data_IF_860365466097
#
_entry.id   IF_860365466097
#
_cell.length_a   1.000
_cell.length_b   1.000
_cell.length_c   1.000
_cell.angle_alpha   90.00
_cell.angle_beta   90.00
_cell.angle_gamma   90.00
#
_symmetry.space_group_name_H-M   'P 1'
#
loop_
_entity.id
_entity.type
_entity.pdbx_description
1 polymer ?
#
# COMPACT_ATOMS: atom_id res chain seq x y z
N UNK A 1 18.58 40.46 -58.54
CA UNK A 1 17.38 40.42 -57.72
C UNK A 1 16.60 38.97 -57.57
N UNK A 2 16.99 38.42 -58.08
CA UNK A 2 16.55 36.92 -57.60
C UNK A 2 17.54 36.17 -56.35
N UNK A 3 18.44 36.36 -56.26
CA UNK A 3 19.81 35.56 -55.74
C UNK A 3 19.32 36.27 -54.31
N UNK A 4 19.27 37.56 -54.29
CA UNK A 4 19.11 38.13 -52.49
C UNK A 4 17.91 37.86 -52.12
N UNK A 5 17.12 36.92 -52.53
CA UNK A 5 15.52 36.77 -51.70
C UNK A 5 15.69 35.46 -51.24
N UNK A 6 16.49 34.52 -51.84
CA UNK A 6 17.07 33.54 -51.54
C UNK A 6 17.78 33.73 -50.04
N UNK A 7 19.05 34.04 -50.37
CA UNK A 7 19.83 34.52 -48.81
C UNK A 7 19.08 34.77 -47.30
N UNK A 8 17.83 35.68 -48.03
CA UNK A 8 17.49 36.18 -46.54
C UNK A 8 16.00 35.25 -46.49
N UNK A 9 15.88 33.89 -47.21
CA UNK A 9 14.90 33.00 -46.86
C UNK A 9 15.82 31.95 -45.79
N UNK A 10 16.99 32.05 -46.66
CA UNK A 10 17.70 31.24 -45.92
C UNK A 10 18.10 31.38 -44.39
N UNK A 11 18.76 32.43 -44.38
CA UNK A 11 18.65 33.16 -42.72
C UNK A 11 17.68 33.67 -41.79
N UNK A 12 16.59 33.92 -42.45
CA UNK A 12 15.11 33.60 -41.77
C UNK A 12 15.07 31.91 -41.08
N UNK A 13 15.69 31.03 -41.50
CA UNK A 13 15.46 29.34 -41.33
C UNK A 13 16.26 29.05 -40.39
N UNK A 14 17.63 29.73 -40.16
CA UNK A 14 18.92 30.09 -38.81
C UNK A 14 18.39 30.40 -37.80
N UNK A 15 17.54 31.03 -37.59
CA UNK A 15 17.09 31.89 -36.60
C UNK A 15 15.80 32.01 -36.17
N UNK A 16 16.06 30.73 -35.69
CA UNK A 16 14.84 29.46 -34.61
C UNK A 16 15.39 28.62 -34.21
N UNK A 17 16.91 29.07 -32.93
CA UNK A 17 16.74 28.11 -32.16
C UNK A 17 15.52 28.59 -30.90
N UNK A 18 14.53 27.38 -31.20
CA UNK A 18 13.37 26.79 -30.25
C UNK A 18 14.54 26.66 -29.06
N UNK A 19 14.34 27.90 -28.33
CA UNK A 19 14.88 27.75 -26.70
C UNK A 19 13.35 26.22 -26.47
N UNK A 20 14.07 25.06 -26.18
CA UNK A 20 12.90 24.66 -25.31
C UNK A 20 13.09 25.89 -23.79
N UNK A 21 11.26 25.61 -24.37
CA UNK A 21 10.95 26.85 -23.25
C UNK A 21 10.85 25.14 -22.26
N UNK A 22 11.31 25.52 -21.00
CA UNK A 22 10.92 24.69 -20.23
C UNK A 22 9.98 24.99 -19.32
N UNK A 23 8.27 23.99 -20.44
CA UNK A 23 7.45 24.43 -20.00
C UNK A 23 7.15 23.83 -18.58
N UNK A 24 6.43 24.25 -17.82
CA UNK A 24 6.16 23.51 -16.25
C UNK A 24 5.25 22.61 -16.55
N UNK A 25 5.39 21.52 -16.11
CA UNK A 25 4.02 20.29 -16.38
C UNK A 25 3.85 19.54 -15.40
N UNK A 26 2.45 19.84 -15.09
CA UNK A 26 2.03 19.14 -13.79
C UNK A 26 0.89 17.70 -13.96
N UNK A 27 1.05 16.61 -13.49
CA UNK A 27 0.13 15.87 -13.84
C UNK A 27 -1.66 16.22 -12.94
N UNK A 28 -2.11 15.95 -13.93
CA UNK A 28 -3.93 16.12 -13.48
C UNK A 28 -4.53 15.12 -12.74
N UNK A 29 -5.40 15.49 -11.64
CA UNK A 29 -6.30 14.28 -11.06
C UNK A 29 -4.91 13.53 -9.38
N UNK A 30 -4.39 14.59 -9.24
CA UNK A 30 -3.49 13.95 -8.27
C UNK A 30 -4.51 13.86 -6.87
N UNK A 31 -3.95 12.52 -6.00
CA UNK A 31 -4.60 12.40 -5.04
C UNK A 31 -3.34 12.47 -3.57
N UNK A 32 -3.36 13.40 -2.36
CA UNK A 32 -2.66 13.24 -1.61
C UNK A 32 -2.50 12.13 -0.90
N UNK A 33 -1.66 11.26 -0.27
CA UNK A 33 -1.84 10.54 0.39
C UNK A 33 -0.83 10.82 1.93
N UNK A 34 -1.44 10.23 3.31
CA UNK A 34 -2.38 8.71 2.98
C UNK A 34 -3.44 9.40 3.13
N UNK A 35 -4.73 8.23 2.59
CA UNK A 35 -6.15 8.53 2.32
C UNK A 35 -6.76 7.33 3.10
N UNK A 36 -7.36 7.83 4.20
CA UNK A 36 -7.90 6.84 5.27
C UNK A 36 -7.18 6.32 6.30
N UNK A 37 -6.88 4.69 6.36
CA UNK A 37 -6.20 4.10 7.20
C UNK A 37 -4.53 3.80 6.66
N UNK A 38 -4.01 3.98 5.89
CA UNK A 38 -2.96 3.68 4.78
C UNK A 38 -1.56 3.78 5.75
N UNK A 39 -1.09 2.72 6.04
CA UNK A 39 -0.04 2.69 6.89
C UNK A 39 1.50 2.35 6.48
N UNK A 40 1.08 1.91 4.67
CA UNK A 40 2.41 1.64 3.96
C UNK A 40 2.18 2.94 3.35
N UNK A 41 3.57 3.82 3.19
CA UNK A 41 3.31 4.69 2.35
C UNK A 41 4.30 4.38 1.03
N UNK A 42 4.81 3.06 0.62
CA UNK A 42 4.73 2.96 -0.80
C UNK A 42 4.03 2.29 -1.31
N UNK A 43 3.00 1.62 -0.87
CA UNK A 43 1.64 1.31 -1.35
C UNK A 43 0.93 2.21 -1.97
N UNK A 44 0.86 3.35 -0.60
CA UNK A 44 -0.29 4.16 -0.95
C UNK A 44 0.49 5.40 -1.87
N UNK A 45 1.83 5.84 -1.96
CA UNK A 45 2.33 6.74 -3.04
C UNK A 45 2.00 5.51 -4.32
N UNK A 46 2.28 4.19 -4.83
CA UNK A 46 1.64 3.85 -5.70
C UNK A 46 0.34 3.31 -6.13
N UNK A 47 -0.64 3.52 -5.27
CA UNK A 47 -1.78 3.78 -5.70
C UNK A 47 -2.17 5.15 -5.73
N UNK A 48 -1.79 6.23 -5.39
CA UNK A 48 -2.06 7.77 -6.01
C UNK A 48 -1.34 7.96 -7.29
N UNK A 49 -0.49 6.90 -7.18
CA UNK A 49 0.20 6.45 -9.02
C UNK A 49 -0.68 6.39 -9.92
N UNK A 50 -1.60 5.52 -9.46
CA UNK A 50 -2.19 4.04 -10.73
C UNK A 50 -3.27 5.01 -10.77
N UNK A 51 -4.23 5.76 -10.20
CA UNK A 51 -5.09 6.71 -10.17
C UNK A 51 -4.77 7.30 -11.40
N UNK A 52 -3.92 8.29 -11.71
CA UNK A 52 -2.91 8.89 -12.76
C UNK A 52 -2.94 7.77 -13.86
N UNK A 53 -1.88 6.90 -13.97
CA UNK A 53 -1.91 5.99 -14.56
C UNK A 53 -3.47 5.68 -15.74
N UNK A 54 -4.52 5.02 -14.33
CA UNK A 54 -5.39 4.21 -15.21
C UNK A 54 -6.66 5.61 -15.80
N UNK A 55 -6.24 7.19 -14.97
CA UNK A 55 -6.88 8.26 -16.04
C UNK A 55 -8.16 8.37 -15.41
N UNK A 56 -8.50 8.22 -14.12
CA UNK A 56 -9.57 8.07 -13.12
C UNK A 56 -10.00 9.75 -12.97
N UNK A 57 -10.83 10.12 -12.77
CA UNK A 57 -11.34 11.39 -12.63
C UNK A 57 -12.72 11.50 -11.83
N UNK A 58 -12.62 12.55 -11.15
CA UNK A 58 -13.81 12.68 -10.70
C UNK A 58 -15.55 12.61 -10.91
N UNK A 59 -15.40 12.39 -12.49
CA UNK A 59 -16.48 11.83 -13.18
C UNK A 59 -16.53 10.20 -12.83
N UNK A 60 -15.20 9.68 -12.88
CA UNK A 60 -15.32 8.26 -13.07
C UNK A 60 -16.23 7.57 -11.68
N UNK A 61 -17.32 6.85 -12.07
CA UNK A 61 -17.57 5.75 -11.03
C UNK A 61 -17.08 5.26 -10.08
N UNK A 62 -17.31 5.01 -9.03
CA UNK A 62 -16.62 4.30 -7.83
C UNK A 62 -17.89 3.24 -7.56
N UNK A 63 -17.20 2.10 -6.99
CA UNK A 63 -18.16 1.15 -6.44
C UNK A 63 -18.86 1.28 -5.06
N UNK A 64 -19.95 1.60 -4.48
CA UNK A 64 -19.98 2.35 -3.31
C UNK A 64 -21.07 0.95 -2.68
N UNK A 65 -19.81 -0.08 -2.00
CA UNK A 65 -20.16 -0.91 -1.00
C UNK A 65 -21.36 -1.04 -0.33
N UNK A 66 -21.32 0.02 0.40
CA UNK A 66 -22.76 0.61 1.69
C UNK A 66 -24.16 0.22 1.08
N UNK A 67 -23.86 0.38 -0.42
CA UNK A 67 -25.48 0.76 -0.94
C UNK A 67 -25.29 -0.36 -2.22
N UNK A 68 -24.27 -0.88 -2.65
CA UNK A 68 -24.20 -1.83 -3.41
C UNK A 68 -24.84 -1.80 -5.35
N UNK A 69 -23.74 -0.48 -5.23
CA UNK A 69 -23.90 0.30 -6.67
C UNK A 69 -23.02 1.50 -7.05
N UNK A 70 -23.08 1.54 -8.25
CA UNK A 70 -21.84 2.78 -8.87
C UNK A 70 -22.52 4.02 -8.65
N UNK A 71 -21.56 5.07 -8.06
CA UNK A 71 -21.61 6.60 -7.53
C UNK A 71 -20.76 7.29 -8.06
N UNK A 72 -21.42 8.79 -8.26
CA UNK A 72 -20.65 9.72 -8.44
C UNK A 72 -20.71 10.61 -8.05
N UNK A 73 -21.28 10.69 -6.72
CA UNK A 73 -21.54 11.57 -5.44
C UNK A 73 -22.57 11.00 -4.76
N UNK A 74 -22.59 9.95 -3.67
CA UNK A 74 -23.36 9.62 -2.74
C UNK A 74 -23.52 10.16 -1.11
N UNK A 75 -24.29 10.41 -0.65
CA UNK A 75 -24.38 11.06 0.99
C UNK A 75 -23.10 10.04 1.40
N UNK A 76 -22.94 9.06 1.47
CA UNK A 76 -22.15 8.23 2.22
C UNK A 76 -20.87 8.32 1.43
N UNK A 77 -20.24 8.19 0.42
CA UNK A 77 -19.78 8.03 -0.68
C UNK A 77 -18.30 9.66 -0.38
N UNK A 78 -19.30 10.36 -0.26
CA UNK A 78 -18.36 11.99 0.30
C UNK A 78 -18.09 12.61 -1.13
N UNK A 79 -17.59 13.59 -1.05
CA UNK A 79 -17.38 15.25 -2.40
C UNK A 79 -15.46 14.22 -2.86
N UNK A 80 -15.25 13.64 -2.18
CA UNK A 80 -13.47 12.93 -2.96
C UNK A 80 -13.53 11.77 -3.59
N UNK A 81 -14.01 11.48 -4.78
CA UNK A 81 -13.91 10.14 -5.40
C UNK A 81 -12.75 9.59 -5.43
N UNK A 82 -11.71 10.52 -6.29
CA UNK A 82 -9.75 10.26 -6.56
C UNK A 82 -9.95 9.35 -5.33
N UNK A 83 -10.01 9.76 -4.50
CA UNK A 83 -9.77 9.30 -3.03
C UNK A 83 -10.24 7.91 -2.92
N UNK A 84 -11.75 7.86 -2.96
CA UNK A 84 -12.01 6.19 -3.12
C UNK A 84 -11.28 5.43 -4.08
N UNK A 85 -10.87 5.68 -5.29
CA UNK A 85 -9.79 4.57 -6.46
C UNK A 85 -9.06 4.83 -5.62
N UNK A 86 -8.24 5.70 -5.06
CA UNK A 86 -7.09 5.59 -4.62
C UNK A 86 -6.91 4.22 -3.26
N UNK A 87 -8.09 4.30 -2.77
CA UNK A 87 -7.75 3.31 -1.50
C UNK A 87 -8.51 2.29 -1.95
N UNK A 88 -9.27 1.95 -3.05
CA UNK A 88 -9.79 0.98 -3.34
C UNK A 88 -8.09 -0.14 -4.26
N UNK A 89 -7.52 0.98 -4.81
CA UNK A 89 -6.15 0.47 -5.37
C UNK A 89 -5.76 0.19 -4.56
N UNK A 90 -5.18 0.83 -3.16
CA UNK A 90 -3.85 0.28 -1.48
C UNK A 90 -4.82 -0.65 -1.55
N UNK A 91 -6.01 -1.09 -1.33
CA UNK A 91 -6.08 -2.86 -0.75
C UNK A 91 -5.64 -3.51 -1.87
N UNK A 92 -6.39 -3.54 -3.08
CA UNK A 92 -5.95 -4.68 -3.27
C UNK A 92 -3.38 -4.50 -3.57
N UNK A 93 -3.28 -3.56 -3.43
CA UNK A 93 -2.03 -3.55 -3.73
C UNK A 93 -1.36 -4.34 -2.41
N UNK A 94 -1.84 -3.89 -1.27
CA UNK A 94 -1.73 -4.35 -0.39
C UNK A 94 -1.66 -6.06 0.20
N UNK A 95 -3.26 -6.41 -0.78
CA UNK A 95 -3.20 -7.67 -0.91
C UNK A 95 -2.31 -9.17 -1.64
N UNK A 96 -2.10 -8.12 -3.18
CA UNK A 96 -1.37 -8.46 -3.89
C UNK A 96 0.64 -8.83 -3.58
N UNK A 97 0.29 -7.44 -2.63
CA UNK A 97 1.90 -7.72 -2.32
C UNK A 97 2.00 -8.89 -1.11
N UNK A 98 1.02 -9.35 -0.82
CA UNK A 98 1.05 -10.35 1.11
C UNK A 98 1.23 -9.30 2.61
N UNK A 99 1.33 -7.65 2.46
CA UNK A 99 1.50 -7.74 3.04
C UNK A 99 0.37 -7.69 4.30
N UNK A 100 -0.80 -7.47 3.25
CA UNK A 100 -2.31 -7.61 4.06
C UNK A 100 -2.55 -8.64 5.27
N UNK A 101 -1.85 -9.94 4.88
CA UNK A 101 -1.64 -10.90 5.76
C UNK A 101 -0.21 -11.39 6.57
N UNK A 102 0.92 -10.38 6.66
CA UNK A 102 1.29 -9.89 7.88
C UNK A 102 0.84 -9.40 9.70
N UNK A 103 2.00 -9.68 10.71
CA UNK A 103 1.53 -8.93 11.43
C UNK A 103 2.55 -7.87 11.80
N UNK A 104 3.50 -7.66 10.87
CA UNK A 104 4.71 -6.94 11.07
C UNK A 104 4.53 -6.47 9.37
N UNK A 105 5.18 -5.23 9.27
CA UNK A 105 5.98 -4.69 8.13
C UNK A 105 7.05 -5.18 7.72
N UNK A 106 7.29 -5.53 6.56
CA UNK A 106 8.90 -6.19 6.23
C UNK A 106 9.89 -4.80 5.94
N UNK A 107 9.75 -3.51 6.43
CA UNK A 107 10.23 -2.43 7.03
C UNK A 107 10.88 -2.08 8.43
N UNK A 108 9.92 -2.89 9.31
CA UNK A 108 10.56 -2.41 10.01
C UNK A 108 11.66 -3.42 11.00
N UNK A 109 12.50 -3.19 10.64
CA UNK A 109 14.04 -3.34 10.75
C UNK A 109 14.01 -4.18 12.35
N UNK A 110 13.20 -3.70 13.42
CA UNK A 110 13.17 -4.51 14.73
C UNK A 110 12.68 -5.97 14.93
N UNK A 111 11.90 -5.97 13.81
CA UNK A 111 11.34 -7.44 13.46
C UNK A 111 12.16 -8.52 12.89
N UNK A 112 12.75 -9.72 13.44
CA UNK A 112 13.73 -10.70 12.48
C UNK A 112 13.02 -12.17 13.82
N UNK A 113 12.71 -12.96 13.24
CA UNK A 113 12.18 -13.29 11.27
C UNK A 113 11.13 -12.54 11.13
N UNK A 114 10.95 -11.48 10.40
CA UNK A 114 8.93 -10.92 10.01
C UNK A 114 8.40 -12.76 9.68
N UNK A 115 6.95 -12.12 9.97
CA UNK A 115 5.59 -13.00 10.26
C UNK A 115 5.69 -13.05 8.27
N UNK A 116 6.10 -12.82 7.27
CA UNK A 116 6.26 -12.84 5.81
C UNK A 116 7.23 -13.64 5.31
N UNK A 117 6.97 -14.45 4.21
CA UNK A 117 8.02 -15.47 3.89
C UNK A 117 8.92 -14.33 2.75
N UNK A 118 10.66 -14.61 2.62
CA UNK A 118 11.32 -13.45 1.46
C UNK A 118 11.43 -12.51 2.07
N UNK A 119 10.79 -12.09 2.94
CA UNK A 119 11.34 -10.56 3.84
C UNK A 119 12.54 -10.75 4.95
N UNK A 120 13.77 -9.66 4.82
CA UNK A 120 14.41 -9.79 5.17
C UNK A 120 14.20 -8.57 6.35
N UNK A 121 15.61 -8.18 7.64
CA UNK A 121 15.50 -6.88 7.90
C UNK A 121 16.53 -6.41 6.87
N UNK A 122 16.28 -5.04 6.79
CA UNK A 122 16.87 -4.09 5.82
C UNK A 122 16.21 -4.21 4.81
N UNK A 123 15.63 -4.74 4.38
CA UNK A 123 14.59 -5.30 2.75
C UNK A 123 14.15 -4.25 2.34
N UNK A 124 14.36 -3.64 1.18
CA UNK A 124 13.77 -2.40 0.35
C UNK A 124 13.25 -3.15 -0.83
N UNK A 125 11.98 -2.77 -0.99
CA UNK A 125 11.26 -3.16 -2.13
C UNK A 125 12.46 -3.77 -2.93
N UNK A 126 12.70 -4.77 -3.12
CA UNK A 126 13.06 -5.11 -4.43
C UNK A 126 13.00 -5.18 -5.93
N UNK A 127 13.47 -4.88 -6.94
CA UNK A 127 12.83 -5.51 -7.98
C UNK A 127 11.80 -6.91 -8.45
N UNK A 128 12.17 -7.93 -8.11
CA UNK A 128 11.51 -8.93 -8.15
C UNK A 128 9.45 -8.94 -7.53
N UNK A 129 9.91 -7.91 -6.45
CA UNK A 129 8.52 -7.32 -5.41
C UNK A 129 7.74 -6.22 -6.52
N UNK A 130 8.75 -5.26 -6.59
CA UNK A 130 8.23 -4.62 -7.73
C UNK A 130 7.53 -4.80 -9.29
N UNK A 131 8.25 -6.03 -9.91
CA UNK A 131 7.70 -6.90 -10.82
C UNK A 131 6.75 -7.60 -10.35
N UNK A 132 6.42 -8.34 -9.34
CA UNK A 132 5.16 -8.56 -9.36
C UNK A 132 4.09 -7.40 -8.55
N UNK A 133 4.22 -6.48 -8.32
CA UNK A 133 2.98 -5.40 -8.48
C UNK A 133 2.64 -4.85 -10.08
N UNK A 134 4.00 -4.62 -10.51
CA UNK A 134 3.68 -4.33 -11.76
C UNK A 134 3.07 -5.29 -12.62
N UNK A 135 3.09 -6.85 -12.79
CA UNK A 135 2.34 -7.56 -13.50
C UNK A 135 1.19 -7.74 -13.02
N UNK A 136 0.78 -7.46 -11.62
CA UNK A 136 -0.76 -7.68 -10.79
C UNK A 136 -1.44 -6.40 -11.79
N UNK A 137 -0.64 -5.03 -11.47
CA UNK A 137 -1.49 -3.64 -11.20
C UNK A 137 -1.87 -3.32 -13.07
N UNK A 138 -0.67 -4.17 -13.83
CA UNK A 138 -0.44 -3.55 -15.23
C UNK A 138 -0.19 -2.29 -15.49
N UNK A 139 1.72 -2.58 -15.12
CA UNK A 139 1.98 -0.96 -15.51
C UNK A 139 3.57 -2.15 -15.64
N UNK A 140 4.73 -0.56 -16.77
CA UNK A 140 5.87 -1.35 -16.72
C UNK A 140 6.29 -0.09 -16.41
N UNK A 141 7.87 -0.36 -15.85
CA UNK A 141 8.74 0.41 -14.55
C UNK A 141 9.95 0.08 -15.20
N UNK A 142 10.92 0.87 -14.21
CA UNK A 142 12.36 0.69 -14.57
C UNK A 142 12.78 1.81 -13.39
N UNK A 143 14.43 1.14 -12.76
CA UNK A 143 14.45 1.68 -11.83
C UNK A 143 16.06 2.38 -11.83
N UNK A 144 15.93 3.81 -11.06
CA UNK A 144 17.21 4.73 -10.94
C UNK A 144 17.32 4.30 -9.24
N UNK A 145 18.83 4.27 -9.23
CA UNK A 145 19.91 3.85 -7.60
C UNK A 145 19.84 5.15 -7.15
N UNK A 146 20.46 5.26 -6.48
CA UNK A 146 21.17 6.36 -5.94
C UNK A 146 23.25 6.87 -5.89
N UNK A 147 23.36 5.42 -7.43
CA UNK A 147 24.11 5.92 -8.39
C UNK A 147 23.44 6.14 -9.76
N UNK A 148 23.06 6.52 -9.91
CA UNK A 148 22.22 7.23 -11.18
C UNK A 148 22.48 8.78 -10.70
N UNK A 149 23.17 9.40 -11.81
CA UNK A 149 23.28 10.67 -12.05
C UNK A 149 22.36 11.82 -11.68
N UNK A 150 22.37 13.16 -11.38
CA UNK A 150 21.07 13.50 -10.94
C UNK A 150 20.45 14.13 -12.40
N UNK A 151 21.20 14.04 -13.24
CA UNK A 151 20.74 14.47 -15.30
C UNK A 151 20.07 13.31 -15.07
N UNK A 152 20.39 11.84 -15.20
CA UNK A 152 19.47 10.52 -15.78
C UNK A 152 18.14 10.79 -15.40
N UNK A 153 18.44 10.71 -13.66
CA UNK A 153 16.81 10.73 -12.92
C UNK A 153 16.07 12.06 -13.40
N UNK A 154 16.32 13.22 -13.48
CA UNK A 154 15.76 14.10 -14.06
C UNK A 154 15.32 14.23 -15.40
N UNK A 155 15.91 13.45 -15.76
CA UNK A 155 15.66 13.09 -17.45
C UNK A 155 14.59 12.25 -17.74
N UNK A 156 14.62 11.19 -16.25
CA UNK A 156 13.67 10.01 -16.47
C UNK A 156 12.37 10.45 -15.95
N UNK A 157 11.86 11.10 -14.67
CA UNK A 157 10.76 12.11 -14.33
C UNK A 157 10.22 13.07 -15.24
N UNK A 158 11.50 14.09 -16.05
CA UNK A 158 10.58 14.79 -17.37
C UNK A 158 10.33 14.23 -17.97
N UNK A 159 10.22 13.10 -18.57
CA UNK A 159 10.04 12.12 -19.91
C UNK A 159 9.30 10.98 -19.55
N UNK A 160 9.22 10.90 -18.33
CA UNK A 160 7.63 9.73 -17.88
C UNK A 160 6.35 11.03 -17.44
N UNK A 161 6.67 12.32 -16.62
CA UNK A 161 5.86 13.39 -16.62
C UNK A 161 5.14 13.41 -18.27
N UNK A 162 5.91 13.80 -18.70
CA UNK A 162 5.78 14.12 -19.90
C UNK A 162 4.74 13.13 -21.17
N UNK A 163 4.90 11.66 -20.85
CA UNK A 163 4.45 10.60 -21.14
C UNK A 163 3.18 10.47 -20.33
N UNK A 164 2.60 11.18 -18.85
CA UNK A 164 1.65 11.16 -18.65
C UNK A 164 1.40 10.68 -16.88
N UNK A 165 3.27 9.62 -17.11
CA UNK A 165 3.18 8.75 -15.71
C UNK A 165 4.18 9.69 -14.76
N UNK A 166 3.68 9.20 -13.54
CA UNK A 166 4.25 9.53 -12.09
C UNK A 166 5.17 8.95 -12.17
N UNK A 167 6.42 9.43 -11.04
CA UNK A 167 7.91 8.35 -10.91
C UNK A 167 7.82 8.57 -9.33
N UNK A 168 7.72 7.14 -8.44
CA UNK A 168 7.57 7.05 -6.85
C UNK A 168 9.27 7.24 -6.72
N UNK A 169 9.52 8.40 -5.71
CA UNK A 169 10.82 8.58 -5.15
C UNK A 169 10.79 7.84 -3.62
N UNK A 170 12.19 7.68 -3.30
CA UNK A 170 12.32 7.48 -1.62
C UNK A 170 13.54 8.47 -0.95
N UNK A 171 13.49 9.51 -0.55
CA UNK A 171 14.22 10.42 0.01
C UNK A 171 14.99 9.76 1.04
N UNK A 172 15.60 10.49 1.71
CA UNK A 172 17.22 10.16 2.61
C UNK A 172 15.52 9.64 4.18
N UNK A 173 14.66 10.05 4.09
CA UNK A 173 13.98 9.12 5.33
C UNK A 173 13.31 7.70 4.65
N UNK A 174 14.46 6.57 5.15
CA UNK A 174 13.99 5.31 4.85
C UNK A 174 12.88 4.82 4.46
N UNK A 175 11.62 5.73 5.19
CA UNK A 175 9.66 5.44 5.21
C UNK A 175 9.00 5.97 3.81
N UNK A 176 9.37 6.88 3.78
CA UNK A 176 8.65 8.18 3.19
C UNK A 176 8.96 7.68 1.60
N UNK A 177 7.65 7.71 0.87
CA UNK A 177 8.05 7.37 -0.36
C UNK A 177 7.07 8.69 -0.83
N UNK A 178 7.46 9.68 -1.80
CA UNK A 178 6.91 10.68 -2.59
C UNK A 178 6.67 10.32 -4.04
N UNK A 179 5.85 10.77 -4.77
CA UNK A 179 5.44 10.84 -5.91
C UNK A 179 5.26 12.31 -6.60
N UNK A 180 6.79 11.79 -7.43
CA UNK A 180 7.15 13.25 -8.44
C UNK A 180 6.12 13.01 -9.56
N UNK A 181 4.93 14.33 -10.18
CA UNK A 181 3.76 14.45 -10.42
C UNK A 181 4.26 15.88 -11.56
N UNK A 182 5.61 16.34 -11.66
CA UNK A 182 5.45 17.50 -11.92
C UNK A 182 6.90 18.25 -12.19
N UNK A 183 7.40 19.18 -13.27
CA UNK A 183 8.96 19.99 -13.08
C UNK A 183 8.26 21.17 -13.58
N UNK A 184 9.37 22.11 -13.39
CA UNK A 184 9.73 23.47 -13.68
C UNK A 184 11.05 23.48 -14.00
N UNK A 185 11.44 23.73 -15.46
CA UNK A 185 12.90 23.32 -15.30
C UNK A 185 13.57 22.16 -14.49
N UNK A 186 14.16 22.37 -13.53
CA UNK A 186 14.94 21.38 -13.24
C UNK A 186 14.61 21.30 -11.42
N UNK A 187 13.43 21.93 -11.49
CA UNK A 187 12.54 22.08 -10.24
C UNK A 187 11.48 20.59 -10.59
N UNK A 188 11.54 19.71 -9.21
CA UNK A 188 10.19 18.47 -9.29
C UNK A 188 9.11 18.93 -8.53
N UNK A 189 8.32 18.87 -8.63
CA UNK A 189 7.13 18.51 -7.86
C UNK A 189 6.67 17.26 -7.21
N UNK A 190 6.78 17.19 -5.93
CA UNK A 190 6.39 15.90 -5.34
C UNK A 190 4.80 16.00 -5.01
N UNK A 191 4.32 15.10 -4.34
CA UNK A 191 3.13 14.64 -3.63
C UNK A 191 3.28 13.91 -2.33
N UNK A 192 2.87 14.07 -1.32
CA UNK A 192 2.75 13.25 -0.21
C UNK A 192 1.53 13.48 0.14
N UNK A 193 1.65 13.82 1.66
CA UNK A 193 0.62 14.57 2.69
C UNK A 193 0.13 16.37 1.91
N UNK A 194 1.69 16.76 0.99
CA UNK A 194 1.47 17.84 0.59
C UNK A 194 1.38 17.73 -0.91
N UNK A 195 1.22 18.62 -1.81
CA UNK A 195 1.48 19.23 -3.32
C UNK A 195 2.75 20.21 -2.62
N UNK A 196 4.04 19.94 -3.16
CA UNK A 196 5.22 20.95 -3.15
C UNK A 196 6.40 21.10 -4.04
N UNK A 197 6.96 21.69 -3.85
CA UNK A 197 8.48 21.77 -4.81
C UNK A 197 9.66 20.61 -4.22
N UNK A 198 10.34 19.65 -4.51
CA UNK A 198 11.27 19.14 -3.61
C UNK A 198 12.45 20.00 -3.85
N UNK A 199 12.93 20.19 -2.67
CA UNK A 199 14.62 21.12 -2.42
C UNK A 199 15.26 21.10 -3.73
N UNK A 200 16.29 21.63 -3.58
CA UNK A 200 17.03 21.95 -4.90
C UNK A 200 18.65 20.54 -4.92
N UNK A 201 18.55 19.93 -3.55
CA UNK A 201 19.62 19.15 -3.42
C UNK A 201 18.69 17.52 -2.96
N UNK A 202 17.45 17.56 -3.64
CA UNK A 202 16.74 16.62 -3.33
C UNK A 202 17.27 15.01 -3.71
N UNK A 203 17.99 15.04 -5.31
CA UNK A 203 19.10 14.10 -5.85
C UNK A 203 20.15 13.62 -4.96
N UNK A 204 20.31 14.67 -4.04
CA UNK A 204 21.78 14.05 -3.05
C UNK A 204 20.73 13.21 -1.75
N UNK A 205 19.67 13.30 -1.99
CA UNK A 205 18.89 12.83 -0.78
C UNK A 205 18.31 11.16 -1.18
N UNK A 206 18.39 11.02 -2.75
CA UNK A 206 18.30 10.01 -3.59
C UNK A 206 18.35 8.81 -2.94
N UNK A 207 17.57 7.97 -2.75
CA UNK A 207 17.67 6.31 -2.16
C UNK A 207 17.15 5.34 -3.29
N UNK A 208 15.93 5.82 -4.11
CA UNK A 208 15.83 4.76 -4.99
C UNK A 208 14.21 5.53 -5.93
N UNK A 209 14.40 5.62 -7.12
CA UNK A 209 13.42 6.11 -7.83
C UNK A 209 12.43 4.74 -8.70
N UNK A 210 11.09 4.73 -8.30
CA UNK A 210 10.82 3.60 -9.68
C UNK A 210 9.85 4.74 -10.52
N UNK A 211 10.43 4.46 -11.42
CA UNK A 211 10.02 5.48 -12.94
C UNK A 211 9.07 4.44 -13.60
N UNK A 212 7.19 4.60 -13.70
CA UNK A 212 6.65 4.13 -14.64
C UNK A 212 6.70 4.69 -15.91
N UNK A 213 6.91 3.65 -16.83
CA UNK A 213 7.32 3.77 -18.08
C UNK A 213 5.90 3.66 -19.03
N UNK A 214 4.85 3.36 -18.70
CA UNK A 214 3.65 2.77 -19.43
C UNK A 214 2.61 1.88 -18.87
N UNK A 215 1.68 1.88 -19.27
CA UNK A 215 0.61 0.87 -18.82
C UNK A 215 0.84 -0.50 -19.56
N UNK A 216 0.45 -1.48 -19.06
CA UNK A 216 0.65 -3.18 -19.73
C UNK A 216 -0.97 -3.76 -18.96
N UNK A 217 -0.96 -4.93 -20.19
CA UNK A 217 -2.17 -5.86 -19.26
C UNK A 217 -1.94 -6.58 -18.41
N UNK A 218 -2.49 -6.42 -16.87
CA UNK A 218 -2.15 -7.65 -15.95
C UNK A 218 -1.84 -8.65 -16.52
N UNK A 219 -0.71 -9.33 -15.89
CA UNK A 219 0.16 -10.94 -16.41
C UNK A 219 -0.05 -11.59 -14.94
N UNK A 220 -0.45 -11.30 -14.08
CA UNK A 220 -0.57 -12.21 -12.52
C UNK A 220 -1.88 -13.05 -12.89
N UNK A 221 -1.85 -14.06 -12.80
CA UNK A 221 -2.82 -14.91 -12.32
C UNK A 221 -3.59 -14.82 -11.43
N UNK A 222 -4.76 -15.66 -11.22
CA UNK A 222 -5.77 -15.41 -10.16
C UNK A 222 -4.96 -16.62 -9.40
N UNK A 223 -4.62 -17.75 -9.87
CA UNK A 223 -4.02 -18.95 -9.01
C UNK A 223 -2.66 -18.53 -8.45
N UNK A 224 -1.90 -17.63 -9.22
CA UNK A 224 -0.48 -17.14 -8.15
C UNK A 224 -1.27 -15.78 -7.38
N UNK A 225 -1.77 -15.53 -7.87
CA UNK A 225 -1.89 -14.42 -6.49
C UNK A 225 -2.56 -15.51 -5.34
N UNK A 226 -3.26 -16.66 -5.16
CA UNK A 226 -3.24 -17.22 -4.51
C UNK A 226 -2.82 -17.89 -3.28
N UNK A 227 -1.60 -18.59 -4.62
CA UNK A 227 -0.70 -19.35 -3.99
C UNK A 227 0.26 -18.33 -3.46
N UNK A 228 0.33 -17.14 -3.60
CA UNK A 228 0.81 -16.42 -2.83
C UNK A 228 0.64 -15.68 -1.42
N UNK A 229 -0.72 -15.84 -1.32
CA UNK A 229 -1.54 -15.66 0.00
C UNK A 229 -1.21 -17.15 0.71
N UNK A 230 -1.36 -17.66 0.22
CA UNK A 230 -1.75 -18.99 1.00
C UNK A 230 -0.26 -19.25 1.56
N UNK A 231 0.63 -19.26 0.55
CA UNK A 231 2.09 -18.67 1.47
C UNK A 231 2.35 -18.42 2.60
N UNK A 232 1.69 -17.05 2.70
CA UNK A 232 2.24 -16.03 3.44
C UNK A 232 1.54 -16.25 4.65
N UNK A 233 -0.43 -17.04 4.76
CA UNK A 233 -1.02 -17.16 5.82
C UNK A 233 -0.21 -18.95 6.45
N UNK A 234 0.16 -19.75 5.63
CA UNK A 234 1.08 -20.63 6.06
C UNK A 234 2.49 -20.55 6.42
N UNK A 235 2.99 -19.82 6.45
CA UNK A 235 4.53 -18.96 7.02
C UNK A 235 4.81 -19.65 8.07
N UNK A 236 5.90 -20.47 8.25
CA UNK A 236 6.05 -21.02 9.66
C UNK A 236 6.28 -19.77 10.95
N UNK A 237 6.86 -18.47 10.63
CA UNK A 237 7.32 -17.87 11.39
C UNK A 237 5.68 -17.14 11.52
N UNK A 238 4.86 -16.84 10.65
CA UNK A 238 3.31 -16.02 11.08
C UNK A 238 2.88 -17.05 12.13
N UNK A 239 2.95 -18.85 11.67
CA UNK A 239 2.44 -19.43 12.74
C UNK A 239 3.42 -19.44 14.46
N UNK A 240 4.54 -19.55 14.19
CA UNK A 240 5.25 -19.25 15.97
C UNK A 240 4.76 -18.45 16.52
N UNK A 241 4.62 -17.16 15.88
CA UNK A 241 4.53 -16.05 16.47
C UNK A 241 3.31 -16.18 17.82
N UNK A 242 1.88 -17.12 16.96
CA UNK A 242 0.64 -17.44 18.36
C UNK A 242 1.37 -17.71 19.21
N UNK A 243 2.49 -19.11 19.45
CA UNK A 243 3.19 -19.27 20.38
C UNK A 243 3.88 -18.18 21.30
N UNK A 244 4.40 -17.79 20.29
CA UNK A 244 5.72 -16.29 21.32
C UNK A 244 4.29 -15.53 22.19
N UNK A 245 3.14 -15.09 21.56
CA UNK A 245 2.23 -14.04 21.91
C UNK A 245 1.79 -14.91 23.39
N UNK A 246 1.47 -16.14 23.39
CA UNK A 246 0.92 -16.87 24.62
C UNK A 246 2.05 -17.30 25.24
N UNK A 247 3.26 -17.68 25.26
CA UNK A 247 4.32 -17.64 26.18
C UNK A 247 4.21 -16.45 27.10
N UNK A 248 4.83 -15.41 26.27
CA UNK A 248 4.71 -13.46 26.20
C UNK A 248 3.91 -13.66 27.30
N UNK A 249 2.67 -13.64 27.34
CA UNK A 249 1.65 -13.64 28.03
C UNK A 249 1.09 -14.01 29.24
N UNK A 250 1.90 -15.91 29.77
CA UNK A 250 1.96 -16.32 30.63
C UNK A 250 2.93 -15.89 31.69
N UNK A 251 4.27 -15.20 31.03
CA UNK A 251 5.43 -14.53 31.60
C UNK A 251 5.32 -13.02 32.07
N UNK A 252 4.20 -12.14 32.51
CA UNK A 252 4.22 -11.04 32.57
C UNK A 252 4.48 -10.82 34.15
N UNK A 253 5.34 -9.31 34.29
CA UNK A 253 6.09 -9.75 35.30
C UNK A 253 5.68 -7.75 35.59
N UNK A 254 5.93 -6.92 36.89
CA UNK A 254 6.12 -6.02 37.09
C UNK A 254 7.25 -5.06 36.32
N UNK A 255 8.14 -5.81 36.21
CA UNK A 255 9.30 -5.57 35.49
C UNK A 255 9.11 -5.58 33.74
N UNK A 256 8.51 -5.88 33.11
CA UNK A 256 8.97 -6.43 31.83
C UNK A 256 6.92 -5.67 31.33
N UNK A 257 5.96 -5.55 32.13
CA UNK A 257 4.72 -5.42 31.79
C UNK A 257 4.57 -4.18 30.83
N UNK A 258 5.10 -3.16 30.85
CA UNK A 258 5.06 -1.94 29.88
C UNK A 258 5.88 -2.36 28.50
N UNK A 259 6.83 -2.88 28.32
CA UNK A 259 7.35 -3.97 27.17
C UNK A 259 6.52 -4.68 26.61
N UNK A 260 5.82 -5.51 27.27
CA UNK A 260 4.79 -6.57 26.98
C UNK A 260 3.53 -6.04 26.01
N UNK A 261 3.03 -4.81 26.94
CA UNK A 261 1.82 -4.23 26.82
C UNK A 261 2.62 -3.38 25.17
N UNK A 262 3.33 -2.84 24.89
CA UNK A 262 4.26 -2.34 24.09
C UNK A 262 4.08 -3.35 22.51
N UNK A 263 3.98 -4.37 22.27
CA UNK A 263 4.77 -5.63 21.87
C UNK A 263 3.64 -6.28 21.23
N UNK A 264 2.81 -6.04 22.71
CA UNK A 264 0.95 -7.14 21.78
C UNK A 264 0.30 -5.59 21.26
N UNK A 265 0.51 -4.04 21.76
CA UNK A 265 -0.16 -2.93 20.76
C UNK A 265 0.05 -2.94 19.64
N UNK A 266 1.81 -3.32 19.53
CA UNK A 266 2.65 -3.08 18.15
C UNK A 266 1.90 -4.51 17.15
N UNK A 267 2.32 -5.47 17.67
CA UNK A 267 1.61 -6.65 17.09
C UNK A 267 -0.08 -6.35 16.60
N UNK A 268 -0.88 -5.82 17.40
CA UNK A 268 -1.72 -5.39 17.02
C UNK A 268 -1.84 -4.71 15.79
N UNK A 269 -1.67 -3.56 16.00
CA UNK A 269 -1.71 -2.76 14.91
C UNK A 269 -1.66 -2.91 13.75
N UNK A 270 -1.13 -4.07 13.07
CA UNK A 270 -0.68 -4.39 11.84
C UNK A 270 -2.64 -5.12 11.32
N UNK A 271 -2.36 -6.42 11.83
CA UNK A 271 -3.44 -7.39 11.24
C UNK A 271 -5.05 -6.38 11.64
N UNK A 272 -4.85 -5.54 12.63
CA UNK A 272 -6.51 -4.74 12.42
C UNK A 272 -6.78 -3.92 11.35
N UNK A 273 -5.76 -3.83 10.94
CA UNK A 273 -5.84 -2.29 9.04
C UNK A 273 -5.77 -3.48 8.51
N UNK A 274 -4.56 -4.17 8.29
CA UNK A 274 -4.10 -4.96 7.03
C UNK A 274 -5.19 -6.26 6.78
N UNK A 275 -6.23 -6.78 7.61
CA UNK A 275 -6.92 -7.83 7.06
C UNK A 275 -8.42 -6.77 6.82
N UNK A 276 -8.19 -5.84 6.84
CA UNK A 276 -9.36 -4.98 6.60
C UNK A 276 -9.51 -4.80 5.28
N UNK A 277 -8.39 -3.87 5.08
CA UNK A 277 -8.07 -3.88 3.66
C UNK A 277 -7.90 -5.14 2.60
N UNK A 278 -6.99 -6.56 3.11
CA UNK A 278 -7.81 -7.65 2.94
C UNK A 278 -8.71 -8.20 2.25
N UNK A 279 -9.96 -8.17 3.11
CA UNK A 279 -11.18 -7.93 3.08
C UNK A 279 -12.13 -7.18 2.03
N UNK A 280 -11.94 -5.86 2.52
CA UNK A 280 -12.23 -5.37 1.12
C UNK A 280 -11.92 -5.22 -0.24
N UNK A 281 -10.49 -5.27 -0.61
CA UNK A 281 -10.03 -5.90 -1.87
C UNK A 281 -10.95 -6.78 -2.59
N UNK A 282 -11.41 -7.91 -1.91
CA UNK A 282 -12.46 -9.15 -2.06
C UNK A 282 -14.07 -8.68 -1.98
N UNK A 283 -14.55 -7.63 -1.17
CA UNK A 283 -15.72 -7.20 -1.48
C UNK A 283 -16.04 -6.18 -2.26
N UNK A 284 -15.32 -5.42 -2.56
CA UNK A 284 -15.34 -4.58 -3.83
C UNK A 284 -16.02 -5.30 -4.95
N UNK A 285 -16.49 -4.43 -6.15
CA UNK A 285 -16.49 -4.47 -7.45
C UNK A 285 -16.09 -3.14 -8.24
N UNK A 286 -15.24 -4.12 -9.20
CA UNK A 286 -14.38 -3.44 -10.23
C UNK A 286 -13.75 -2.42 -9.48
N UNK A 287 -12.65 -3.13 -9.16
CA UNK A 287 -11.06 -3.13 -8.61
C UNK A 287 -9.86 -3.70 -9.41
N UNK A 288 -9.11 -3.55 -8.70
CA UNK A 288 -7.44 -4.46 -9.71
C UNK A 288 -7.86 -5.38 -9.44
N UNK A 289 -8.59 -6.05 -8.21
CA UNK A 289 -8.38 -7.50 -8.41
C UNK A 289 -9.55 -8.59 -9.04
N UNK A 290 -10.78 -7.16 -9.62
CA UNK A 290 -11.30 -8.19 -10.58
C UNK A 290 -10.90 -8.11 -11.67
N UNK A 291 -9.74 -7.77 -12.52
CA UNK A 291 -8.98 -7.85 -13.38
C UNK A 291 -8.77 -9.57 -13.90
N UNK A 292 -8.45 -9.71 -13.09
CA UNK A 292 -7.92 -11.15 -12.18
C UNK A 292 -8.51 -12.65 -12.28
N UNK A 293 -9.88 -11.92 -11.75
CA UNK A 293 -10.87 -13.19 -11.16
C UNK A 293 -12.23 -13.36 -12.11
N UNK A 294 -11.74 -14.56 -12.87
CA UNK A 294 -12.65 -14.45 -14.15
C UNK A 294 -13.77 -15.79 -13.49
N UNK A 295 -13.18 -16.38 -12.76
CA UNK A 295 -13.84 -16.73 -11.62
C UNK A 295 -15.06 -16.56 -10.78
N UNK A 296 -16.33 -16.36 -11.01
CA UNK A 296 -17.55 -15.61 -10.03
C UNK A 296 -17.49 -16.28 -9.08
N UNK A 297 -17.60 -18.21 -9.14
CA UNK A 297 -18.00 -19.02 -7.97
C UNK A 297 -16.74 -18.94 -7.11
N UNK A 298 -15.40 -18.36 -7.69
CA UNK A 298 -14.28 -19.04 -6.77
C UNK A 298 -14.24 -17.13 -5.92
N UNK A 299 -14.48 -15.64 -6.76
CA UNK A 299 -14.67 -14.91 -6.17
C UNK A 299 -15.42 -14.50 -5.38
N UNK A 300 -16.63 -15.21 -5.08
CA UNK A 300 -17.88 -14.96 -4.14
C UNK A 300 -17.65 -16.15 -2.99
N UNK A 301 -16.79 -16.85 -3.05
CA UNK A 301 -16.58 -17.81 -2.10
C UNK A 301 -15.33 -17.02 -1.07
N UNK A 302 -14.67 -16.88 -2.08
CA UNK A 302 -13.14 -16.11 -1.26
C UNK A 302 -13.60 -14.58 -0.41
N UNK A 303 -14.58 -14.18 -1.55
CA UNK A 303 -15.27 -12.57 -0.83
C UNK A 303 -16.06 -12.74 0.77
N UNK A 304 -16.58 -14.35 0.64
CA UNK A 304 -17.39 -14.85 1.89
C UNK A 304 -16.39 -14.80 3.08
N UNK A 305 -15.58 -15.72 3.06
CA UNK A 305 -14.95 -16.47 4.12
C UNK A 305 -14.29 -14.96 4.27
N UNK A 306 -13.37 -14.07 3.63
CA UNK A 306 -12.25 -13.18 4.11
C UNK A 306 -13.57 -11.99 4.87
N UNK A 307 -14.93 -11.57 4.16
CA UNK A 307 -15.81 -10.30 4.94
C UNK A 307 -15.99 -11.62 6.02
N UNK A 308 -16.44 -12.44 6.08
CA UNK A 308 -16.80 -13.18 7.14
C UNK A 308 -15.63 -13.32 8.86
N UNK A 309 -14.48 -13.43 8.05
CA UNK A 309 -13.64 -13.86 8.79
C UNK A 309 -12.72 -12.20 9.32
N UNK A 310 -12.76 -11.64 8.34
CA UNK A 310 -11.82 -10.11 8.67
C UNK A 310 -12.35 -8.78 9.18
N UNK A 311 -13.96 -8.80 8.42
CA UNK A 311 -14.76 -7.17 8.84
C UNK A 311 -16.32 -7.30 9.00
N UNK A 312 -16.55 -8.57 9.31
CA UNK A 312 -18.15 -8.66 9.18
C UNK A 312 -18.62 -8.07 10.86
N UNK A 313 -19.02 -7.03 10.91
CA UNK A 313 -19.24 -6.74 12.90
C UNK A 313 -19.93 -7.74 13.48
N UNK A 314 -19.48 -8.08 15.01
CA UNK A 314 -20.25 -9.05 15.60
C UNK A 314 -19.87 -10.56 15.40
N UNK A 315 -19.02 -10.79 14.53
CA UNK A 315 -18.81 -12.03 14.17
C UNK A 315 -17.09 -13.06 15.07
N UNK A 316 -16.43 -11.70 16.18
CA UNK A 316 -15.34 -12.31 15.85
C UNK A 316 -14.51 -12.39 15.21
N UNK A 317 -14.53 -11.54 14.11
CA UNK A 317 -13.77 -11.01 13.05
C UNK A 317 -12.66 -10.52 13.52
N UNK A 318 -11.41 -10.41 12.38
CA UNK A 318 -10.08 -9.70 13.01
C UNK A 318 -10.59 -8.10 13.16
N UNK A 319 -10.74 -7.86 13.03
CA UNK A 319 -10.67 -6.30 12.79
C UNK A 319 -11.40 -5.73 13.74
N UNK A 320 -12.66 -7.01 14.30
CA UNK A 320 -13.07 -6.30 15.34
C UNK A 320 -12.63 -6.62 16.82
N UNK A 321 -11.83 -7.66 16.46
CA UNK A 321 -10.85 -8.48 17.82
C UNK A 321 -9.85 -7.28 17.58
N UNK A 322 -8.94 -6.70 17.20
CA UNK A 322 -8.58 -6.08 17.23
C UNK A 322 -8.47 -4.86 18.06
N UNK A 323 -9.85 -4.04 18.13
CA UNK A 323 -10.27 -3.03 18.93
C UNK A 323 -10.93 -3.55 20.23
N UNK A 324 -10.76 -4.99 20.70
CA UNK A 324 -11.23 -5.95 21.69
C UNK A 324 -9.57 -5.86 22.54
N UNK A 325 -8.65 -5.90 21.99
CA UNK A 325 -7.34 -6.50 22.37
C UNK A 325 -6.83 -5.07 22.59
N UNK A 326 -6.98 -3.97 22.03
CA UNK A 326 -6.36 -2.65 22.47
C UNK A 326 -7.61 -2.10 23.33
N UNK A 327 -8.93 -2.25 23.52
CA UNK A 327 -9.16 -2.17 24.99
C UNK A 327 -9.03 -2.63 25.57
N UNK A 328 -8.30 -3.92 25.99
CA UNK A 328 -8.46 -5.04 26.92
C UNK A 328 -6.89 -4.45 27.62
N UNK A 329 -5.86 -3.16 26.33
CA UNK A 329 -4.80 -2.83 26.80
C UNK A 329 -4.90 -1.38 27.26
N UNK A 330 -5.92 -0.68 27.74
CA UNK A 330 -6.68 0.32 27.80
C UNK A 330 -6.08 1.35 27.15
N UNK A 331 -5.79 1.06 25.44
CA UNK A 331 -5.85 1.75 24.73
C UNK A 331 -6.82 1.97 23.50
N UNK A 332 -6.68 3.21 22.69
CA UNK A 332 -8.29 3.92 22.38
C UNK A 332 -7.85 5.42 21.97
N UNK A 333 -8.65 5.89 20.79
CA UNK A 333 -8.67 7.07 20.69
C UNK A 333 -7.75 8.34 21.16
N UNK A 334 -8.57 7.63 22.84
CA UNK A 334 -8.11 9.08 24.00
C UNK A 334 -6.47 8.61 24.43
N UNK A 335 -5.57 8.01 23.72
CA UNK A 335 -4.37 7.33 24.53
C UNK A 335 -3.48 7.92 23.35
N UNK A 336 -4.38 8.06 21.92
CA UNK A 336 -3.75 8.33 20.34
C UNK A 336 -3.28 6.66 20.01
N UNK A 337 -3.62 5.79 20.34
CA UNK A 337 -3.36 4.68 20.59
C UNK A 337 -1.82 3.94 20.95
N UNK A 338 -1.30 5.00 22.23
CA UNK A 338 -0.36 4.54 22.62
C UNK A 338 -0.49 3.82 24.02
N UNK A 339 0.51 2.79 24.26
CA UNK A 339 0.42 2.11 25.73
C UNK A 339 0.92 3.28 26.40
N UNK A 340 -0.09 3.12 27.67
CA UNK A 340 0.04 4.01 28.53
C UNK A 340 0.66 3.42 30.56
N UNK A 341 0.80 3.89 31.04
CA UNK A 341 1.07 3.57 32.70
C UNK A 341 -0.14 2.41 32.88
N UNK A 342 -1.30 2.86 32.26
CA UNK A 342 -2.36 1.37 32.86
C UNK A 342 -2.45 0.67 32.13
N UNK A 343 -1.76 0.46 30.53
CA UNK A 343 -1.92 -0.58 29.98
C UNK A 343 -0.54 -1.65 30.93
N UNK A 344 -0.28 -0.76 31.35
CA UNK A 344 1.33 -1.67 32.21
C UNK A 344 0.68 -2.53 33.20
N UNK A 345 -0.25 -1.78 34.17
CA UNK A 345 -1.58 -1.99 35.28
C UNK A 345 -2.28 -2.96 34.84
N UNK A 346 -2.83 -2.93 33.78
CA UNK A 346 -3.81 -4.04 32.90
C UNK A 346 -3.38 -5.61 32.67
N UNK A 347 -2.28 -5.18 31.91
CA UNK A 347 -1.44 -6.39 31.76
C UNK A 347 -1.03 -7.07 32.83
N UNK A 348 -0.70 -6.89 33.92
CA UNK A 348 -0.19 -7.46 34.68
C UNK A 348 -1.81 -8.76 35.49
N UNK A 349 -2.85 -8.10 35.18
CA UNK A 349 -3.92 -9.03 35.82
C UNK A 349 -4.11 -10.26 35.33
N UNK A 350 -4.43 -10.96 35.58
CA UNK A 350 -4.54 -12.63 35.15
C UNK A 350 -5.46 -12.15 34.13
N UNK A 351 -6.89 -11.87 34.41
CA UNK A 351 -7.93 -11.79 33.84
C UNK A 351 -8.00 -11.17 32.35
N UNK A 352 -6.89 -9.94 32.22
CA UNK A 352 -6.35 -9.60 30.94
C UNK A 352 -5.55 -10.75 30.33
N UNK A 353 -4.36 -10.90 30.69
CA UNK A 353 -3.54 -11.91 29.74
C UNK A 353 -4.40 -12.98 29.46
N UNK A 354 -5.56 -13.27 30.07
CA UNK A 354 -6.49 -14.79 29.56
C UNK A 354 -7.14 -14.21 28.36
N UNK A 355 -7.54 -12.84 28.61
CA UNK A 355 -8.35 -12.34 27.20
C UNK A 355 -7.90 -11.96 26.40
N UNK A 356 -6.78 -11.52 26.04
CA UNK A 356 -5.53 -11.30 25.33
C UNK A 356 -5.03 -12.38 24.93
N UNK A 357 -4.31 -13.22 25.59
CA UNK A 357 -4.59 -14.73 24.77
C UNK A 357 -5.91 -15.31 23.99
N UNK A 358 -7.03 -15.69 24.13
CA UNK A 358 -8.35 -15.78 23.54
C UNK A 358 -8.37 -15.21 22.22
N UNK A 359 -7.84 -13.70 22.29
CA UNK A 359 -8.28 -12.79 21.55
C UNK A 359 -7.13 -12.85 20.01
N UNK A 360 -6.45 -13.13 20.50
CA UNK A 360 -4.70 -13.35 19.71
C UNK A 360 -5.39 -14.81 18.88
N UNK A 361 -5.47 -15.73 19.77
CA UNK A 361 -6.07 -17.02 18.79
C UNK A 361 -6.19 -17.11 17.56
N UNK A 362 -7.53 -16.20 18.09
CA UNK A 362 -8.56 -16.16 17.16
C UNK A 362 -8.28 -15.30 15.80
N UNK A 363 -7.67 -14.38 16.23
CA UNK A 363 -6.91 -14.15 14.98
C UNK A 363 -6.75 -15.21 13.72
N UNK A 364 -5.40 -15.73 14.44
CA UNK A 364 -4.56 -16.86 13.56
C UNK A 364 -5.99 -17.87 13.25
N UNK A 365 -6.84 -18.26 14.04
CA UNK A 365 -8.14 -19.34 13.72
C UNK A 365 -8.32 -18.73 12.68
N UNK A 366 -8.86 -17.20 12.32
CA UNK A 366 -9.66 -16.63 11.41
C UNK A 366 -8.45 -16.94 9.96
N UNK A 367 -7.31 -16.70 10.27
CA UNK A 367 -6.02 -16.40 9.14
C UNK A 367 -6.22 -18.09 8.37
N UNK A 368 -6.36 -18.99 9.89
CA UNK A 368 -6.31 -20.72 9.59
C UNK A 368 -7.29 -21.00 8.17
N UNK A 369 -8.80 -20.48 8.87
CA UNK A 369 -9.57 -20.45 7.81
C UNK A 369 -9.81 -19.75 6.39
N UNK A 370 -9.19 -18.74 6.81
CA UNK A 370 -9.04 -18.44 4.82
C UNK A 370 -8.33 -18.78 4.51
N UNK A 371 -6.95 -19.49 4.88
CA UNK A 371 -6.02 -20.05 4.55
C UNK A 371 -6.45 -21.48 3.68
N UNK A 372 -6.93 -22.18 4.65
CA UNK A 372 -8.58 -23.55 4.02
C UNK A 372 -8.64 -23.19 2.74
N UNK A 373 -9.94 -22.06 2.80
CA UNK A 373 -10.51 -21.46 1.75
C UNK A 373 -10.07 -21.45 0.46
N UNK A 374 -8.71 -20.68 0.15
CA UNK A 374 -7.98 -20.56 0.18
C UNK A 374 -7.32 -21.77 -1.22
N UNK A 375 -7.07 -22.89 0.00
CA UNK A 375 -5.97 -23.98 -1.18
C UNK A 375 -6.97 -24.72 -1.69
N UNK A 376 -8.44 -24.25 -0.87
CA UNK A 376 -9.87 -25.18 -1.62
C UNK A 376 -10.20 -24.61 -3.16
N UNK A 377 -10.04 -23.43 -3.08
CA UNK A 377 -10.16 -22.70 -4.63
C UNK A 377 -8.86 -23.11 -5.60
N UNK A 378 -7.57 -22.58 -4.94
CA UNK A 378 -6.70 -23.43 -5.84
C UNK A 378 -6.80 -24.85 -6.26
N UNK A 379 -7.49 -25.73 -5.82
CA UNK A 379 -7.90 -27.34 -6.04
C UNK A 379 -8.68 -27.02 -7.33
N UNK A 380 -9.52 -26.36 -7.45
CA UNK A 380 -10.21 -25.76 -8.36
C UNK A 380 -9.63 -25.19 -9.73
N UNK A 381 -9.16 -24.07 -9.73
CA UNK A 381 -8.63 -23.46 -10.99
C UNK A 381 -7.67 -24.55 -11.29
#
# INVERSE_FOLDING_TARGET
>A
MHSLIVERISRMRERKGYGHSNMKKILEHQVLFPVGAESDSFTAALASALVIVRGYTEETPYWCAPNSRYCIHCSSCGDHLLERHQESIYHCLLTASTLAFGFDYPWDDTVNPHSLPGFRSGWRWDDDFVDALARFAGFSWRRCGCTSTQEEVLSAIKSSVDAGFPTLLRLENEMEWILAVGYDGDTVYGLDSQFHALPDNWHSMLRDAIVITGSTAPDMSCRELLERIASALSYEEHTALESVIMDVLDHVTPENAMDVAGMMCGINGVPIEARWHAAESFCGAENLLCDIFTDKEIHSRLRDILSARYISCGNDETHGIGWKIWGALGVGPETGYAVTRQSADLILQKETQETLKCLFAKIFENDRAVCAEIRSCLEQL
#
